data_IF_478931584829
#
_entry.id   IF_478931584829
#
_cell.length_a   1.000
_cell.length_b   1.000
_cell.length_c   1.000
_cell.angle_alpha   90.00
_cell.angle_beta   90.00
_cell.angle_gamma   90.00
#
_symmetry.space_group_name_H-M   'P 1'
#
loop_
_entity.id
_entity.type
_entity.pdbx_description
1 polymer ?
#
# COMPACT_ATOMS: atom_id res chain seq x y z
N UNK A 1 4.31 -17.44 3.45
CA UNK A 1 3.05 -16.36 3.81
C UNK A 1 2.06 -16.41 2.75
N UNK A 2 0.76 -16.77 3.53
CA UNK A 2 -0.68 -16.73 2.74
C UNK A 2 -1.11 -15.30 2.96
N UNK A 3 -1.49 -14.56 2.01
CA UNK A 3 -2.18 -13.19 1.82
C UNK A 3 -3.21 -13.11 3.03
N UNK A 4 -2.96 -12.09 4.01
CA UNK A 4 -4.65 -12.16 4.86
C UNK A 4 -5.62 -11.17 4.38
N UNK A 5 -6.20 -11.66 3.33
CA UNK A 5 -7.13 -10.80 2.24
C UNK A 5 -8.48 -10.05 3.73
N UNK A 6 -8.75 -10.49 4.92
CA UNK A 6 -9.46 -9.94 5.56
C UNK A 6 -8.78 -9.11 6.43
N UNK A 7 -7.54 -8.69 6.08
CA UNK A 7 -6.67 -7.60 7.29
C UNK A 7 -6.61 -6.55 5.66
N UNK A 8 -6.39 -6.80 4.32
CA UNK A 8 -6.31 -5.60 3.15
C UNK A 8 -7.64 -5.09 3.17
N UNK A 9 -8.64 -6.15 2.89
CA UNK A 9 -10.27 -5.95 3.04
C UNK A 9 -10.09 -4.22 4.47
N UNK A 10 -10.01 -4.80 5.31
CA UNK A 10 -9.72 -4.23 6.45
C UNK A 10 -9.46 -2.70 6.14
N UNK A 11 -8.17 -3.25 5.80
CA UNK A 11 -7.04 -1.56 5.06
C UNK A 11 -7.80 -0.99 4.05
N UNK A 12 -7.93 -1.46 3.65
CA UNK A 12 -8.90 -0.91 2.62
C UNK A 12 -10.08 -0.44 2.62
N UNK A 13 -10.50 -0.21 3.17
CA UNK A 13 -12.18 0.17 4.30
C UNK A 13 -11.89 1.42 5.50
N UNK A 14 -10.25 1.14 6.18
CA UNK A 14 -10.26 2.25 6.93
C UNK A 14 -9.67 3.15 6.49
N UNK A 15 -8.75 3.13 5.41
CA UNK A 15 -7.73 4.01 5.02
C UNK A 15 -8.43 4.62 3.21
N UNK A 16 -8.22 6.34 3.34
CA UNK A 16 -8.86 6.76 2.07
C UNK A 16 -8.24 6.20 0.76
N UNK A 17 -8.24 4.88 0.39
CA UNK A 17 -7.57 4.27 -0.41
C UNK A 17 -7.79 4.51 -1.64
N UNK A 18 -6.96 5.59 -2.49
CA UNK A 18 -7.22 5.79 -3.56
C UNK A 18 -7.33 4.80 -5.11
N UNK A 19 -8.43 3.93 -4.79
CA UNK A 19 -8.87 2.60 -6.10
C UNK A 19 -9.50 3.73 -7.13
N UNK A 20 -10.62 4.23 -6.61
CA UNK A 20 -11.40 5.13 -7.91
C UNK A 20 -10.45 5.77 -8.65
N UNK A 21 -10.89 5.22 -10.35
CA UNK A 21 -9.99 5.37 -11.41
C UNK A 21 -10.84 7.05 -11.61
N UNK A 22 -11.89 7.49 -11.39
CA UNK A 22 -12.59 8.77 -12.02
C UNK A 22 -12.14 9.82 -11.16
N UNK A 23 -11.37 9.35 -9.99
CA UNK A 23 -11.15 10.50 -8.98
C UNK A 23 -9.76 11.55 -9.49
N UNK A 24 -9.56 12.94 -9.07
CA UNK A 24 -8.39 13.55 -9.79
C UNK A 24 -7.18 12.81 -8.64
N UNK A 25 -7.60 12.60 -7.58
CA UNK A 25 -6.58 11.62 -6.46
C UNK A 25 -6.39 10.81 -7.20
N UNK A 26 -6.68 9.59 -7.77
CA UNK A 26 -5.83 8.62 -8.41
C UNK A 26 -5.17 9.02 -9.51
N UNK A 27 -5.88 10.14 -10.53
CA UNK A 27 -4.67 10.95 -11.74
C UNK A 27 -3.48 11.51 -11.00
N UNK A 28 -3.00 11.29 -9.68
CA UNK A 28 -2.23 11.89 -9.18
C UNK A 28 -1.31 10.79 -8.66
N UNK A 29 0.15 10.57 -9.22
CA UNK A 29 0.81 9.84 -9.26
C UNK A 29 1.55 9.81 -7.84
N UNK A 30 1.90 10.67 -7.12
CA UNK A 30 2.32 11.27 -5.81
C UNK A 30 1.27 10.66 -4.81
N UNK A 31 -0.07 10.97 -4.70
CA UNK A 31 -1.31 10.73 -3.80
C UNK A 31 -1.19 9.55 -4.26
N UNK A 32 -1.87 8.87 -5.11
CA UNK A 32 -1.81 7.21 -5.14
C UNK A 32 -0.96 6.64 -4.69
N UNK A 33 0.62 7.25 -5.36
CA UNK A 33 1.49 6.22 -4.52
C UNK A 33 1.95 6.14 -2.86
N UNK A 34 1.16 7.23 -2.37
CA UNK A 34 1.30 7.74 -0.95
C UNK A 34 0.50 7.04 -0.41
N UNK A 35 -0.84 6.90 -0.97
CA UNK A 35 -2.32 5.80 -0.29
C UNK A 35 -1.79 4.40 -0.35
N UNK A 36 -1.48 3.64 -1.86
CA UNK A 36 -1.04 2.39 -1.71
C UNK A 36 0.19 1.93 -0.28
N UNK A 37 1.71 3.02 -0.79
CA UNK A 37 2.12 2.98 0.57
C UNK A 37 1.97 2.73 2.21
N UNK A 38 1.24 3.38 2.62
CA UNK A 38 0.01 3.05 3.44
C UNK A 38 -0.88 2.03 3.85
N UNK A 39 -1.28 1.50 2.53
CA UNK A 39 -1.89 0.43 3.05
C UNK A 39 -0.70 -1.12 2.65
N UNK A 40 0.33 -0.95 2.55
CA UNK A 40 1.46 -1.86 2.52
C UNK A 40 2.46 -1.57 3.72
N UNK A 41 2.86 -0.57 4.21
CA UNK A 41 2.69 -0.42 5.57
C UNK A 41 1.73 -1.72 7.09
N UNK A 42 0.64 -0.80 6.63
CA UNK A 42 -0.53 -1.53 7.28
C UNK A 42 -0.75 -3.01 7.54
N UNK A 43 -0.46 -3.86 6.30
CA UNK A 43 -0.20 -4.83 5.77
C UNK A 43 0.73 -5.65 6.23
N UNK A 44 1.72 -5.52 6.17
CA UNK A 44 3.14 -5.66 6.93
C UNK A 44 3.83 -4.94 7.31
N UNK A 45 4.01 -5.34 9.21
CA UNK A 45 4.83 -4.78 9.36
C UNK A 45 6.23 -4.38 9.19
N UNK A 46 7.13 -5.26 8.53
CA UNK A 46 8.42 -5.32 8.40
C UNK A 46 8.34 -5.07 6.50
N UNK A 47 7.73 -3.86 5.96
CA UNK A 47 7.49 -3.64 5.04
C UNK A 47 8.59 -2.49 3.95
N UNK A 48 9.00 -2.06 5.49
CA UNK A 48 10.35 -0.62 5.11
C UNK A 48 11.72 -1.67 4.89
N UNK A 49 11.65 -2.97 5.58
CA UNK A 49 12.70 -3.65 5.84
C UNK A 49 12.93 -4.54 4.47
N UNK A 50 11.63 -4.61 3.48
CA UNK A 50 11.76 -5.43 2.03
C UNK A 50 12.00 -4.25 0.59
N UNK A 51 12.19 -3.01 1.52
CA UNK A 51 12.72 -2.02 0.52
C UNK A 51 13.85 -2.11 -0.04
N UNK A 52 14.90 -2.52 1.34
CA UNK A 52 16.30 -1.90 0.97
C UNK A 52 16.39 -3.49 -0.31
N UNK A 53 17.09 -3.44 -1.47
CA UNK A 53 17.28 -3.81 -2.70
C UNK A 53 18.55 -4.78 -1.71
N UNK A 54 18.94 -5.76 -1.66
CA UNK A 54 20.29 -6.79 -1.21
C UNK A 54 20.83 -6.03 -2.10
N UNK A 55 21.79 -5.70 -1.71
CA UNK A 55 23.19 -5.22 -2.26
C UNK A 55 23.87 -6.77 -2.08
N UNK A 56 23.66 -7.44 -3.01
CA UNK A 56 24.65 -8.90 -3.15
C UNK A 56 25.78 -7.93 -3.39
N UNK A 57 26.95 -8.21 -2.21
CA UNK A 57 28.68 -8.09 -2.40
C UNK A 57 29.00 -9.02 -3.08
#
# INVERSE_FOLDING_TARGET
MVFDTDKFISCIQSNLSIWEMGTKEYMDKFIKQKSWLSIGESMYPDWTEKTEPEKKY
#
